data_IF_201020341329
#
_entry.id   IF_201020341329
#
_cell.length_a   1.000
_cell.length_b   1.000
_cell.length_c   1.000
_cell.angle_alpha   90.00
_cell.angle_beta   90.00
_cell.angle_gamma   90.00
#
_symmetry.space_group_name_H-M   'P 1'
#
loop_
_entity.id
_entity.type
_entity.pdbx_description
1 polymer ?
#
# COMPACT_ATOMS: atom_id res chain seq x y z
N UNK A 1 20.79 16.87 -18.63
CA UNK A 1 20.50 17.96 -17.84
C UNK A 1 19.40 18.51 -17.99
N UNK A 2 19.03 18.89 -19.34
CA UNK A 2 17.45 19.58 -19.67
C UNK A 2 16.61 18.50 -20.06
N UNK A 3 16.85 17.47 -20.39
CA UNK A 3 15.87 15.80 -20.26
C UNK A 3 15.47 15.69 -19.30
N UNK A 4 16.27 15.67 -18.13
CA UNK A 4 16.10 14.93 -16.97
C UNK A 4 15.08 16.00 -16.03
N UNK A 5 15.42 17.26 -15.92
CA UNK A 5 14.48 18.21 -15.27
C UNK A 5 13.53 18.13 -16.42
N UNK A 6 13.17 18.33 -17.44
CA UNK A 6 11.81 18.21 -18.31
C UNK A 6 10.57 16.80 -17.79
N UNK A 7 11.49 15.59 -17.61
CA UNK A 7 10.80 14.45 -17.35
C UNK A 7 10.22 14.70 -16.00
N UNK A 8 11.30 15.13 -14.81
CA UNK A 8 10.72 16.01 -13.72
C UNK A 8 9.60 16.92 -13.23
N UNK A 9 9.95 17.41 -14.22
CA UNK A 9 8.77 18.71 -14.12
C UNK A 9 7.52 17.65 -14.41
N UNK A 10 7.10 17.18 -15.58
CA UNK A 10 6.72 16.57 -15.74
C UNK A 10 5.67 15.84 -14.85
N UNK A 11 6.10 15.01 -14.53
CA UNK A 11 5.81 13.84 -13.63
C UNK A 11 5.23 14.75 -11.99
N UNK A 12 5.90 15.98 -11.96
CA UNK A 12 5.27 16.71 -10.54
C UNK A 12 4.02 17.00 -11.17
N UNK A 13 4.21 17.66 -12.12
CA UNK A 13 2.72 18.21 -12.74
C UNK A 13 1.66 17.25 -13.13
N UNK A 14 2.23 16.17 -13.43
CA UNK A 14 0.95 15.16 -13.42
C UNK A 14 0.50 14.72 -12.35
N UNK A 15 1.74 15.00 -11.36
CA UNK A 15 1.08 14.09 -9.52
C UNK A 15 0.20 15.44 -9.06
N UNK A 16 0.55 16.63 -9.27
CA UNK A 16 -0.28 17.53 -8.78
C UNK A 16 -1.28 17.45 -9.00
N UNK A 17 -2.02 17.57 -10.75
CA UNK A 17 -2.87 17.20 -11.74
C UNK A 17 -3.45 16.47 -10.88
N UNK A 18 -3.37 15.02 -10.51
CA UNK A 18 -4.30 13.96 -9.88
C UNK A 18 -4.16 14.33 -8.84
N UNK A 19 -3.52 14.60 -7.85
CA UNK A 19 -4.18 15.44 -6.17
C UNK A 19 -5.11 16.32 -6.83
N UNK A 20 -5.22 17.16 -7.75
CA UNK A 20 -6.19 17.85 -7.33
C UNK A 20 -7.04 17.33 -7.98
N UNK A 21 -7.46 16.42 -8.76
CA UNK A 21 -8.78 15.66 -9.11
C UNK A 21 -9.17 14.92 -8.40
N UNK A 22 -8.43 14.28 -7.74
CA UNK A 22 -8.69 13.34 -6.20
C UNK A 22 -9.27 14.36 -5.58
N UNK A 23 -8.99 15.38 -4.89
CA UNK A 23 -9.12 16.21 -3.94
C UNK A 23 -10.64 16.92 -4.36
N UNK A 24 -10.87 17.43 -5.99
CA UNK A 24 -12.21 17.65 -6.22
C UNK A 24 -13.06 16.95 -6.57
N UNK A 25 -12.74 15.18 -6.90
CA UNK A 25 -13.94 14.48 -7.20
C UNK A 25 -14.07 13.37 -6.69
N UNK A 26 -13.34 12.85 -5.20
CA UNK A 26 -13.24 12.49 -4.11
C UNK A 26 -13.00 10.59 -4.45
N UNK A 27 -12.41 10.72 -5.43
CA UNK A 27 -11.54 9.82 -5.94
C UNK A 27 -10.76 8.96 -5.23
N UNK A 28 -10.38 7.69 -4.98
CA UNK A 28 -9.02 7.05 -4.73
C UNK A 28 -8.16 7.55 -6.12
N UNK A 29 -7.07 8.25 -5.27
CA UNK A 29 -5.61 7.80 -5.98
C UNK A 29 -5.49 6.83 -6.65
N UNK A 30 -4.51 6.84 -7.94
CA UNK A 30 -4.52 5.90 -8.77
C UNK A 30 -3.14 5.26 -8.25
N UNK A 31 -3.20 3.90 -7.82
CA UNK A 31 -2.47 2.88 -7.55
C UNK A 31 -0.92 2.77 -7.54
N UNK A 32 -0.39 3.13 -9.27
CA UNK A 32 0.66 3.69 -9.75
C UNK A 32 1.60 4.49 -8.74
N UNK A 33 0.61 5.28 -8.90
CA UNK A 33 1.59 6.82 -8.27
C UNK A 33 2.21 6.49 -6.76
N UNK A 34 1.49 5.70 -6.01
CA UNK A 34 1.46 4.79 -4.86
C UNK A 34 2.70 4.13 -4.37
N UNK A 35 3.14 3.77 -5.55
CA UNK A 35 3.85 2.91 -5.77
C UNK A 35 5.41 2.54 -5.66
N UNK A 36 5.54 4.00 -6.38
CA UNK A 36 7.21 4.31 -6.48
C UNK A 36 7.79 5.25 -5.73
N UNK A 37 6.78 5.61 -4.79
CA UNK A 37 7.01 6.41 -3.52
C UNK A 37 6.83 5.87 -1.95
N UNK A 38 6.60 4.29 -2.29
CA UNK A 38 6.93 3.89 -1.05
C UNK A 38 8.01 3.93 -0.02
N UNK A 39 7.46 5.25 0.63
CA UNK A 39 8.58 5.20 1.91
C UNK A 39 8.96 6.72 2.08
N UNK A 40 8.67 7.18 1.73
CA UNK A 40 8.51 8.96 1.93
C UNK A 40 7.36 9.49 2.89
N UNK A 41 7.51 9.85 3.72
CA UNK A 41 6.60 10.64 4.57
C UNK A 41 6.55 12.33 4.06
N UNK A 42 5.48 13.28 3.50
CA UNK A 42 5.42 14.37 3.25
C UNK A 42 6.29 15.28 4.09
N UNK A 43 6.76 15.15 5.11
CA UNK A 43 7.80 15.71 6.20
C UNK A 43 9.15 16.16 5.42
N UNK A 44 9.38 14.40 5.30
CA UNK A 44 10.77 14.29 4.61
C UNK A 44 11.02 15.00 3.34
N UNK A 45 9.98 14.87 2.70
CA UNK A 45 10.15 15.84 1.35
C UNK A 45 10.29 17.18 1.17
N UNK A 46 9.41 17.94 2.42
CA UNK A 46 9.79 19.39 2.44
C UNK A 46 11.15 19.66 3.30
N UNK A 47 11.76 18.56 4.19
CA UNK A 47 13.06 19.02 4.66
C UNK A 47 14.11 19.01 3.66
N UNK A 48 13.99 17.54 2.63
CA UNK A 48 15.00 17.60 1.42
C UNK A 48 15.21 18.20 0.45
N UNK A 49 13.73 19.04 0.47
CA UNK A 49 13.53 20.11 -0.46
C UNK A 49 14.30 22.07 -0.09
N UNK A 50 13.96 21.81 1.42
CA UNK A 50 14.61 23.10 1.87
C UNK A 50 16.20 22.86 1.80
N UNK A 51 16.62 21.48 2.32
CA UNK A 51 18.08 21.43 2.62
C UNK A 51 19.01 21.13 1.25
N UNK A 52 18.74 20.99 -0.15
CA UNK A 52 18.95 20.89 -1.84
C UNK A 52 18.80 22.40 -2.31
N UNK A 53 17.44 23.17 -2.01
CA UNK A 53 17.34 24.40 -2.82
C UNK A 53 18.36 25.50 -2.59
N UNK A 54 19.00 26.51 -3.32
CA UNK A 54 19.80 27.02 -3.60
C UNK A 54 21.43 26.65 -3.68
N UNK A 55 21.16 25.62 -3.42
CA UNK A 55 23.37 24.81 -3.75
C UNK A 55 23.55 25.03 -4.93
N UNK A 56 24.68 25.18 -5.12
CA UNK A 56 25.78 25.19 -6.13
C UNK A 56 25.96 24.21 -6.59
N UNK A 57 26.03 23.63 -7.67
CA UNK A 57 26.20 22.97 -8.75
C UNK A 57 27.47 21.87 -8.17
N UNK A 58 28.78 22.03 -7.46
CA UNK A 58 29.85 21.85 -6.82
C UNK A 58 29.34 21.60 -5.10
N UNK A 59 28.55 22.25 -4.35
CA UNK A 59 28.49 22.19 -2.94
C UNK A 59 27.24 20.65 -2.86
N UNK A 60 26.58 20.37 -3.78
CA UNK A 60 25.75 19.27 -4.32
C UNK A 60 26.43 18.10 -4.44
N UNK A 61 27.40 18.25 -5.43
CA UNK A 61 28.48 17.48 -5.27
C UNK A 61 29.30 16.63 -4.35
N UNK A 62 29.73 17.79 -3.46
CA UNK A 62 30.31 16.90 -2.18
C UNK A 62 29.65 16.67 -1.35
N UNK A 63 28.03 17.49 -1.36
CA UNK A 63 27.03 16.71 -0.26
C UNK A 63 26.89 15.06 -0.69
N UNK A 64 27.00 14.89 -2.43
CA UNK A 64 26.62 13.63 -2.68
C UNK A 64 27.89 12.73 -2.29
N UNK A 65 28.72 13.28 -2.06
CA UNK A 65 30.34 12.39 -1.53
C UNK A 65 29.93 12.40 -0.49
N UNK A 66 29.25 13.35 0.20
CA UNK A 66 29.54 12.90 1.71
C UNK A 66 28.71 11.77 2.15
N UNK A 67 27.64 11.82 1.65
CA UNK A 67 25.96 11.28 1.73
C UNK A 67 26.77 9.40 1.41
N UNK A 68 27.22 9.41 0.11
CA UNK A 68 27.61 8.10 -0.36
C UNK A 68 28.95 7.12 0.38
N UNK A 69 29.89 8.57 1.21
CA UNK A 69 30.96 7.62 2.44
C UNK A 69 29.72 7.38 3.50
N UNK A 70 28.83 8.35 3.96
CA UNK A 70 28.36 7.90 5.27
C UNK A 70 27.54 6.79 5.07
N UNK A 71 26.62 6.55 3.88
CA UNK A 71 26.50 4.78 3.43
C UNK A 71 27.41 3.99 3.50
N UNK A 72 28.47 4.02 2.95
CA UNK A 72 29.45 3.11 2.72
C UNK A 72 30.21 2.77 4.11
N UNK A 73 30.53 3.43 5.38
CA UNK A 73 30.67 3.65 6.54
C UNK A 73 29.31 2.85 7.34
N UNK A 74 28.31 2.64 7.12
CA UNK A 74 27.25 2.47 7.74
C UNK A 74 26.57 3.02 9.01
N UNK A 75 26.90 4.23 9.34
CA UNK A 75 26.98 5.37 9.84
C UNK A 75 25.75 5.52 9.83
N UNK A 76 25.09 5.51 8.38
CA UNK A 76 23.44 6.21 8.01
C UNK A 76 22.49 5.70 8.96
N UNK A 77 21.44 6.11 10.23
CA UNK A 77 20.72 6.22 10.87
C UNK A 77 19.20 5.85 10.00
N UNK A 78 18.89 6.54 9.37
CA UNK A 78 18.22 6.35 7.93
C UNK A 78 18.59 6.00 6.12
N UNK A 79 18.88 5.10 6.13
CA UNK A 79 19.24 4.59 4.89
C UNK A 79 17.88 5.46 3.71
N UNK A 80 16.54 5.27 3.96
CA UNK A 80 15.68 5.47 3.26
C UNK A 80 15.60 6.89 2.76
N UNK A 81 15.96 7.76 3.73
CA UNK A 81 15.86 9.39 3.93
C UNK A 81 17.08 9.11 2.73
N UNK A 82 18.56 8.88 3.11
CA UNK A 82 19.54 9.21 2.39
C UNK A 82 19.59 8.84 0.31
N UNK A 83 18.87 7.58 0.44
CA UNK A 83 18.38 6.99 -1.45
C UNK A 83 17.24 7.96 -1.38
N UNK A 84 16.58 8.53 -0.89
CA UNK A 84 15.64 9.48 -1.59
C UNK A 84 16.23 10.89 -1.85
N UNK A 85 17.12 11.20 -0.54
CA UNK A 85 17.85 12.30 -0.86
C UNK A 85 18.67 12.34 -2.16
N UNK A 86 19.28 10.77 -2.45
CA UNK A 86 20.20 10.47 -3.34
C UNK A 86 19.40 10.56 -5.05
N UNK A 87 18.39 10.13 -5.29
CA UNK A 87 17.74 10.41 -6.18
C UNK A 87 17.29 11.98 -6.69
N UNK A 88 16.68 12.01 -5.31
CA UNK A 88 16.23 14.07 -5.58
C UNK A 88 17.46 14.75 -6.23
N UNK A 89 18.93 14.52 -5.23
CA UNK A 89 19.86 15.16 -5.72
C UNK A 89 20.44 15.18 -6.76
N UNK A 90 20.52 14.08 -8.01
CA UNK A 90 20.61 14.17 -9.16
C UNK A 90 19.60 15.07 -10.04
N UNK A 91 18.63 15.21 -9.83
CA UNK A 91 17.67 16.17 -10.58
C UNK A 91 17.73 17.49 -9.70
N UNK A 92 18.43 18.36 -8.63
CA UNK A 92 19.02 19.57 -8.24
C UNK A 92 20.06 19.62 -8.98
N UNK A 93 20.86 18.36 -9.25
CA UNK A 93 22.41 18.55 -10.08
C UNK A 93 22.14 19.21 -11.27
N UNK A 94 21.06 18.71 -12.10
CA UNK A 94 20.29 18.72 -13.22
C UNK A 94 19.97 20.38 -13.25
N UNK A 95 19.01 20.52 -12.29
CA UNK A 95 18.81 21.79 -12.63
C UNK A 95 19.60 23.03 -11.98
N UNK A 96 20.73 22.78 -11.17
CA UNK A 96 21.91 23.69 -10.89
C UNK A 96 22.62 23.83 -12.02
N UNK A 97 23.32 22.94 -12.59
CA UNK A 97 24.14 22.78 -14.39
C UNK A 97 22.84 23.85 -15.12
N UNK A 98 22.13 23.68 -15.43
CA UNK A 98 21.08 24.68 -16.14
C UNK A 98 21.44 25.84 -16.00
N UNK A 99 20.67 26.34 -14.71
CA UNK A 99 21.24 27.71 -13.86
C UNK A 99 22.31 28.15 -14.08
N UNK A 100 23.75 27.94 -13.85
CA UNK A 100 25.11 27.74 -14.50
C UNK A 100 25.19 28.44 -16.24
N UNK A 101 24.67 27.12 -16.87
CA UNK A 101 24.82 27.53 -18.46
C UNK A 101 23.89 28.78 -18.84
N UNK A 102 22.83 29.29 -18.12
CA UNK A 102 21.96 30.01 -17.95
C UNK A 102 22.76 31.28 -17.54
N UNK A 103 23.20 31.28 -16.82
CA UNK A 103 24.08 32.55 -15.73
C UNK A 103 25.35 32.61 -16.88
N UNK A 104 25.66 31.62 -17.31
CA UNK A 104 26.71 31.90 -17.93
C UNK A 104 26.39 32.26 -19.54
N UNK A 105 25.40 31.96 -20.23
CA UNK A 105 24.78 32.71 -21.40
C UNK A 105 24.56 34.14 -21.59
N UNK A 106 24.03 34.49 -19.80
CA UNK A 106 23.70 35.57 -19.83
C UNK A 106 24.39 36.68 -19.63
N UNK A 107 25.96 36.33 -19.37
CA UNK A 107 26.99 37.25 -18.64
C UNK A 107 27.65 37.10 -20.27
N UNK A 108 27.32 35.89 -21.00
CA UNK A 108 28.19 36.34 -22.55
C UNK A 108 27.28 37.17 -23.33
N UNK A 109 26.00 37.44 -22.89
CA UNK A 109 25.41 38.55 -23.69
C UNK A 109 25.36 39.66 -23.49
N UNK A 110 25.22 39.72 -22.34
CA UNK A 110 25.57 41.12 -21.44
C UNK A 110 27.09 41.60 -21.93
N UNK A 111 27.87 41.28 -21.79
CA UNK A 111 29.39 41.16 -22.71
C UNK A 111 29.38 41.60 -23.81
N UNK A 112 28.33 41.06 -24.67
CA UNK A 112 28.48 41.22 -26.44
C UNK A 112 27.12 42.70 -26.47
N UNK A 113 26.41 43.38 -25.46
CA UNK A 113 25.87 44.12 -25.10
C UNK A 113 27.22 45.44 -24.27
N UNK A 114 27.93 45.30 -24.13
CA UNK A 114 28.78 45.78 -23.03
C UNK A 114 29.49 46.28 -24.08
N UNK A 115 30.19 45.72 -24.97
CA UNK A 115 31.45 45.70 -26.04
C UNK A 115 30.63 47.09 -26.80
N UNK A 116 30.72 48.64 -26.83
CA UNK A 116 30.57 49.46 -27.83
C UNK A 116 31.08 49.31 -29.15
N UNK A 117 29.92 49.71 -30.02
CA UNK A 117 30.14 49.59 -31.40
C UNK A 117 31.65 50.38 -31.60
N UNK A 118 32.60 49.94 -31.72
CA UNK A 118 33.64 50.64 -32.21
C UNK A 118 33.87 49.68 -33.68
N UNK A 119 33.49 49.66 -34.66
CA UNK A 119 33.09 48.94 -35.89
C UNK A 119 31.92 49.28 -37.12
N UNK A 120 32.13 50.66 -37.52
CA UNK A 120 31.84 50.68 -39.34
C UNK A 120 30.14 51.28 -39.31
N UNK A 121 30.80 52.26 -39.40
CA UNK A 121 29.50 53.00 -40.81
C UNK A 121 29.36 52.64 -42.24
N UNK A 122 28.71 51.92 -42.60
CA UNK A 122 28.27 52.20 -44.17
C UNK A 122 27.17 51.25 -44.58
N UNK A 123 25.91 51.66 -44.30
CA UNK A 123 25.09 51.72 -45.83
C UNK A 123 23.59 51.64 -45.01
N UNK A 124 23.64 53.42 -45.14
CA UNK A 124 21.94 53.26 -45.31
C UNK A 124 21.50 52.83 -46.77
N UNK A 125 20.68 52.42 -47.14
CA UNK A 125 19.67 52.79 -48.39
C UNK A 125 18.43 51.63 -48.45
N UNK A 126 17.43 51.91 -48.05
CA UNK A 126 16.15 52.23 -48.18
C UNK A 126 15.80 52.98 -49.80
N UNK A 127 15.10 52.54 -50.83
CA UNK A 127 13.16 52.69 -50.75
C UNK A 127 12.67 51.54 -51.24
N UNK A 128 11.68 51.02 -51.70
CA UNK A 128 10.94 51.88 -51.40
C UNK A 128 9.98 51.36 -52.47
N UNK A 129 8.66 50.92 -52.55
CA UNK A 129 7.05 51.03 -53.06
C UNK A 129 7.21 49.91 -54.37
N UNK A 130 6.51 48.87 -54.31
CA UNK A 130 4.78 48.68 -54.57
C UNK A 130 3.92 47.65 -54.35
N UNK A 131 2.70 47.84 -53.56
CA UNK A 131 1.61 48.33 -54.19
C UNK A 131 1.38 47.48 -54.95
N UNK A 132 -0.01 45.74 -54.54
CA UNK A 132 -0.99 45.82 -55.07
C UNK A 132 -2.01 45.84 -53.88
N UNK A 133 -3.01 46.95 -53.47
CA UNK A 133 -4.18 46.36 -53.05
C UNK A 133 -5.11 44.78 -54.09
N UNK A 134 -5.88 44.36 -52.69
CA UNK A 134 -6.97 44.29 -52.88
C UNK A 134 -8.02 43.84 -52.00
N UNK A 135 -8.46 45.10 -51.24
CA UNK A 135 -9.45 44.27 -50.04
C UNK A 135 -11.38 43.69 -51.21
N UNK A 136 -11.64 43.42 -50.86
CA UNK A 136 -13.44 43.45 -50.31
C UNK A 136 -13.89 42.24 -49.96
N UNK A 137 -14.64 41.78 -48.80
CA UNK A 137 -15.86 41.91 -48.11
C UNK A 137 -17.05 41.33 -49.33
N UNK A 138 -17.50 40.20 -48.66
CA UNK A 138 -19.60 40.50 -48.13
C UNK A 138 -19.66 39.34 -48.20
N UNK A 139 -21.00 39.18 -47.05
CA UNK A 139 -21.97 38.05 -46.75
C UNK A 139 -22.65 37.61 -47.93
N UNK A 140 -23.12 36.33 -47.67
CA UNK A 140 -24.96 36.52 -48.36
C UNK A 140 -24.87 34.67 -49.00
N UNK A 141 -25.83 34.02 -48.70
CA UNK A 141 -26.11 32.54 -49.69
C UNK A 141 -27.44 33.02 -50.70
N UNK A 142 -27.85 32.03 -51.27
CA UNK A 142 -29.15 31.50 -51.62
C UNK A 142 -29.09 30.68 -52.92
N UNK A 143 -29.90 29.57 -52.84
CA UNK A 143 -30.87 29.29 -53.94
C UNK A 143 -30.10 28.01 -54.96
N UNK A 144 -30.82 26.78 -54.63
CA UNK A 144 -30.99 25.71 -55.12
C UNK A 144 -31.86 25.89 -56.91
N UNK A 145 -31.59 24.70 -57.53
CA UNK A 145 -33.06 24.56 -58.07
C UNK A 145 -33.48 23.18 -58.23
N UNK A 146 -34.59 23.18 -57.59
CA UNK A 146 -35.89 21.88 -57.64
C UNK A 146 -36.60 21.87 -59.20
N UNK A 147 -36.72 21.31 -59.58
CA UNK A 147 -37.66 20.63 -60.90
C UNK A 147 -39.24 21.01 -60.62
N UNK A 148 -39.95 21.74 -61.38
CA UNK A 148 -41.63 21.99 -60.86
C UNK A 148 -42.58 21.74 -61.48
N UNK A 149 -43.87 21.54 -61.32
CA UNK A 149 -45.20 21.88 -61.79
C UNK A 149 -45.54 20.61 -62.22
N UNK A 150 -46.95 20.18 -62.34
CA UNK A 150 -47.89 20.77 -62.04
C UNK A 150 -49.36 19.78 -61.85
N UNK A 151 -50.09 19.92 -61.42
CA UNK A 151 -51.42 20.23 -61.50
C UNK A 151 -52.55 18.76 -61.68
N UNK A 152 -53.51 18.86 -60.99
CA UNK A 152 -55.13 18.41 -61.39
C UNK A 152 -55.13 16.78 -61.87
N UNK A 153 -56.32 16.28 -61.13
CA UNK A 153 -57.54 15.69 -61.53
C UNK A 153 -57.92 14.78 -61.03
N UNK A 154 -58.91 14.66 -59.44
CA UNK A 154 -59.73 13.70 -59.01
C UNK A 154 -60.76 12.86 -60.48
N UNK A 155 -61.14 12.05 -60.57
CA UNK A 155 -61.86 10.90 -59.97
C UNK A 155 -61.35 9.41 -59.56
N UNK A 156 -62.16 9.01 -58.70
CA UNK A 156 -62.87 7.63 -58.15
C UNK A 156 -62.20 6.34 -58.37
N UNK A 157 -61.96 5.86 -57.08
CA UNK A 157 -62.75 4.73 -56.74
C UNK A 157 -61.97 3.04 -57.56
N UNK A 158 -61.10 2.40 -56.45
CA UNK A 158 -60.38 1.19 -56.62
C UNK A 158 -60.53 0.48 -55.48
N UNK A 159 -61.26 -0.66 -54.73
CA UNK A 159 -62.00 -0.72 -53.52
C UNK A 159 -60.54 -2.02 -52.71
N UNK A 160 -60.46 -1.44 -51.62
CA UNK A 160 -58.89 -2.16 -50.52
C UNK A 160 -59.52 -3.54 -50.57
N UNK A 161 -58.68 -4.35 -50.39
CA UNK A 161 -58.86 -5.61 -50.14
C UNK A 161 -59.42 -6.18 -48.84
N UNK A 162 -60.38 -6.59 -47.81
CA UNK A 162 -60.67 -7.21 -46.90
C UNK A 162 -59.54 -8.05 -46.16
N UNK A 163 -58.87 -8.33 -45.18
CA UNK A 163 -57.86 -9.20 -44.36
C UNK A 163 -58.48 -9.21 -43.01
N UNK A 164 -59.85 -9.57 -42.40
CA UNK A 164 -59.92 -9.81 -40.96
C UNK A 164 -60.00 -11.29 -40.73
N UNK A 165 -59.54 -12.06 -39.44
CA UNK A 165 -59.63 -13.46 -39.06
C UNK A 165 -60.90 -13.95 -38.85
N UNK A 166 -61.58 -14.68 -38.78
CA UNK A 166 -62.60 -14.98 -38.22
C UNK A 166 -62.06 -15.86 -36.42
N UNK A 167 -62.91 -15.15 -35.44
CA UNK A 167 -62.69 -15.43 -34.29
C UNK A 167 -63.17 -16.95 -34.01
N UNK A 168 -62.35 -18.09 -33.33
CA UNK A 168 -62.50 -19.49 -32.91
C UNK A 168 -62.95 -18.72 -31.62
N UNK A 169 -64.20 -19.18 -31.38
CA UNK A 169 -64.76 -19.15 -30.01
C UNK A 169 -63.86 -20.71 -28.95
N UNK A 170 -62.72 -20.28 -27.84
CA UNK A 170 -62.47 -21.35 -27.18
C UNK A 170 -62.74 -21.09 -25.71
N UNK A 171 -62.92 -22.47 -25.68
CA UNK A 171 -63.59 -22.92 -24.31
C UNK A 171 -62.77 -22.04 -23.14
N UNK A 172 -63.86 -22.18 -21.90
CA UNK A 172 -63.78 -21.14 -20.80
C UNK A 172 -63.48 -21.43 -19.74
N UNK A 173 -61.87 -22.66 -20.08
CA UNK A 173 -61.30 -22.54 -19.07
C UNK A 173 -59.92 -22.76 -19.22
N UNK A 174 -59.15 -21.55 -20.06
CA UNK A 174 -57.56 -21.62 -19.52
C UNK A 174 -57.53 -19.93 -18.31
N UNK A 175 -57.12 -20.19 -17.46
CA UNK A 175 -56.42 -19.18 -16.10
C UNK A 175 -55.81 -18.71 -16.32
N UNK A 176 -56.27 -17.98 -17.51
CA UNK A 176 -54.86 -16.54 -17.75
C UNK A 176 -54.03 -16.14 -16.93
N UNK A 177 -52.57 -17.12 -16.38
CA UNK A 177 -52.07 -16.77 -15.52
C UNK A 177 -51.51 -15.03 -15.68
N UNK A 178 -51.73 -14.40 -14.56
CA UNK A 178 -51.02 -13.00 -14.37
C UNK A 178 -49.62 -12.45 -14.67
N UNK A 179 -49.47 -11.97 -15.37
CA UNK A 179 -47.74 -11.82 -15.86
C UNK A 179 -47.04 -11.20 -14.68
N UNK A 180 -47.52 -10.95 -13.97
CA UNK A 180 -46.88 -10.04 -12.45
C UNK A 180 -46.62 -11.69 -11.42
N UNK A 181 -47.44 -13.03 -11.24
CA UNK A 181 -46.93 -14.10 -10.94
C UNK A 181 -46.36 -15.08 -11.66
N UNK A 182 -45.81 -14.83 -12.22
CA UNK A 182 -45.55 -15.61 -13.56
C UNK A 182 -44.00 -15.10 -13.32
N UNK A 183 -43.92 -14.24 -13.62
CA UNK A 183 -42.32 -13.23 -13.06
C UNK A 183 -41.96 -13.46 -11.57
N UNK A 184 -42.78 -13.20 -10.87
CA UNK A 184 -42.81 -13.42 -9.21
C UNK A 184 -42.34 -14.82 -9.02
N UNK A 185 -42.73 -15.93 -10.09
CA UNK A 185 -42.32 -17.41 -9.53
C UNK A 185 -40.81 -17.52 -10.37
N UNK A 186 -40.58 -16.95 -11.28
CA UNK A 186 -39.48 -17.38 -12.08
C UNK A 186 -38.50 -16.40 -10.98
N UNK A 187 -38.15 -15.20 -10.64
CA UNK A 187 -37.51 -14.65 -9.75
C UNK A 187 -37.36 -15.71 -8.74
N UNK A 188 -38.72 -16.15 -8.21
CA UNK A 188 -38.09 -16.93 -6.90
C UNK A 188 -37.39 -18.38 -7.00
N UNK A 189 -37.22 -19.02 -8.04
CA UNK A 189 -36.69 -20.08 -8.80
C UNK A 189 -35.40 -19.68 -9.38
N UNK A 190 -35.03 -18.38 -10.26
CA UNK A 190 -33.97 -17.97 -10.21
C UNK A 190 -33.17 -17.57 -9.22
N UNK A 191 -33.77 -17.03 -7.94
CA UNK A 191 -32.77 -17.10 -6.28
C UNK A 191 -32.72 -17.96 -5.57
N UNK A 192 -33.40 -19.37 -5.96
CA UNK A 192 -33.14 -20.32 -5.08
C UNK A 192 -32.14 -21.48 -5.96
N UNK A 193 -32.12 -21.02 -7.20
CA UNK A 193 -30.75 -21.53 -7.67
C UNK A 193 -29.37 -20.55 -7.57
N UNK A 194 -29.35 -19.85 -7.36
CA UNK A 194 -28.48 -18.59 -7.19
C UNK A 194 -27.96 -19.37 -5.48
N UNK A 195 -28.60 -19.49 -4.82
CA UNK A 195 -28.44 -19.42 -3.23
C UNK A 195 -27.81 -20.76 -3.35
N UNK A 196 -28.58 -22.10 -4.18
CA UNK A 196 -28.06 -23.11 -4.30
C UNK A 196 -26.60 -23.52 -4.51
N UNK A 197 -26.37 -22.72 -5.65
CA UNK A 197 -25.19 -22.36 -6.43
C UNK A 197 -24.02 -21.72 -5.46
N UNK A 198 -24.51 -20.48 -4.35
CA UNK A 198 -23.98 -20.36 -3.90
C UNK A 198 -23.36 -21.00 -2.40
N UNK A 199 -24.21 -22.05 -1.97
CA UNK A 199 -24.18 -22.74 -0.78
C UNK A 199 -23.14 -24.22 -1.64
N UNK A 200 -23.46 -24.35 -2.71
CA UNK A 200 -22.07 -25.26 -3.22
C UNK A 200 -21.02 -24.94 -3.65
N UNK A 201 -21.40 -23.58 -3.64
CA UNK A 201 -19.31 -22.72 -3.80
C UNK A 201 -18.77 -22.41 -2.62
N UNK A 202 -19.65 -22.38 -1.52
CA UNK A 202 -19.12 -21.94 -0.43
C UNK A 202 -18.90 -23.58 0.50
N UNK A 203 -19.23 -24.89 0.03
CA UNK A 203 -18.91 -25.73 0.03
C UNK A 203 -17.60 -26.52 -0.92
N UNK A 204 -17.64 -26.35 -1.53
CA UNK A 204 -16.13 -26.48 -1.98
C UNK A 204 -15.48 -25.40 -2.15
N UNK A 205 -15.27 -24.65 -1.85
CA UNK A 205 -14.31 -23.90 -1.74
C UNK A 205 -13.25 -24.55 -0.52
N UNK A 206 -12.11 -24.55 -1.10
CA UNK A 206 -11.45 -24.82 0.01
C UNK A 206 -11.09 -23.95 1.26
N UNK A 207 -11.19 -24.65 1.95
CA UNK A 207 -10.83 -24.39 3.50
C UNK A 207 -9.89 -22.94 2.93
N UNK A 208 -9.35 -21.65 3.86
CA UNK A 208 -8.85 -20.78 3.68
C UNK A 208 -7.16 -21.51 4.46
N UNK A 209 -5.94 -20.87 3.99
CA UNK A 209 -5.10 -21.55 4.54
C UNK A 209 -4.63 -21.01 5.86
N UNK A 210 -5.29 -20.02 6.33
CA UNK A 210 -5.58 -19.68 7.69
C UNK A 210 -6.07 -20.79 8.62
N UNK A 211 -6.88 -21.63 8.17
CA UNK A 211 -7.63 -22.40 9.20
C UNK A 211 -6.75 -23.77 9.54
N UNK A 212 -6.14 -24.05 8.52
CA UNK A 212 -4.97 -24.69 8.66
C UNK A 212 -3.52 -24.52 9.07
N UNK A 213 -3.63 -23.50 9.20
CA UNK A 213 -2.01 -22.90 10.12
C UNK A 213 -2.40 -22.58 11.81
N UNK A 214 -4.25 -22.03 11.81
CA UNK A 214 -4.34 -22.32 13.11
C UNK A 214 -4.56 -23.91 13.50
N UNK A 215 -5.47 -24.46 12.76
CA UNK A 215 -5.28 -25.95 13.64
C UNK A 215 -4.28 -26.65 13.60
N UNK A 216 -3.37 -26.50 13.05
CA UNK A 216 -1.86 -26.91 13.11
C UNK A 216 -0.95 -26.40 14.40
N UNK A 217 -1.54 -25.37 14.73
CA UNK A 217 -0.81 -24.23 15.88
C UNK A 217 -1.53 -25.10 16.78
N UNK A 218 -2.85 -24.82 16.99
CA UNK A 218 -3.38 -25.83 18.31
C UNK A 218 -3.05 -26.80 18.57
N UNK A 219 -3.17 -27.43 17.34
CA UNK A 219 -2.33 -29.38 17.83
C UNK A 219 -0.97 -29.27 18.24
N UNK A 220 -0.28 -28.51 17.64
CA UNK A 220 1.34 -28.44 18.41
C UNK A 220 0.73 -27.80 19.66
N UNK A 221 0.20 -26.76 20.20
CA UNK A 221 0.28 -26.28 21.48
C UNK A 221 -0.58 -27.27 22.41
N UNK A 222 -1.42 -28.01 21.74
CA UNK A 222 -2.10 -28.82 22.89
C UNK A 222 -3.51 -28.13 23.04
N UNK A 223 -4.09 -29.16 23.65
CA UNK A 223 -5.56 -28.67 24.05
C UNK A 223 -5.92 -27.32 24.83
N UNK A 224 -6.71 -26.30 25.35
CA UNK A 224 -6.47 -24.84 25.48
C UNK A 224 -6.63 -25.54 27.47
N UNK A 225 -5.68 -25.37 28.00
CA UNK A 225 -5.77 -25.33 29.51
C UNK A 225 -6.32 -24.33 29.97
N UNK A 226 -6.93 -24.21 30.98
CA UNK A 226 -8.14 -23.80 31.70
C UNK A 226 -7.32 -22.31 32.42
N UNK A 227 -7.18 -21.43 31.55
CA UNK A 227 -6.04 -19.96 32.64
C UNK A 227 -5.47 -19.43 31.09
N UNK A 228 -4.68 -20.02 29.80
CA UNK A 228 -4.31 -19.37 28.89
C UNK A 228 -5.19 -18.79 27.72
N UNK A 229 -4.88 -17.33 27.66
CA UNK A 229 -5.55 -16.55 26.71
C UNK A 229 -4.40 -16.17 25.18
N UNK A 230 -5.04 -16.04 24.35
CA UNK A 230 -4.46 -16.01 22.94
C UNK A 230 -3.64 -14.34 23.18
N UNK A 231 -2.01 -14.51 22.90
CA UNK A 231 -1.15 -13.39 23.02
C UNK A 231 -2.43 -12.87 21.73
N UNK A 232 -2.53 -11.46 22.20
CA UNK A 232 -3.18 -10.50 21.08
C UNK A 232 -2.08 -9.38 20.21
N UNK A 233 -2.64 -8.92 19.26
CA UNK A 233 -2.42 -8.21 18.08
C UNK A 233 -1.50 -6.64 18.84
N UNK A 234 -1.92 -6.60 19.96
CA UNK A 234 -1.48 -5.41 20.60
C UNK A 234 -0.46 -5.25 21.74
N UNK A 235 0.20 -6.55 21.62
CA UNK A 235 1.46 -6.59 22.56
C UNK A 235 2.61 -6.85 22.00
N UNK A 236 2.11 -6.37 20.33
CA UNK A 236 3.46 -6.94 19.29
C UNK A 236 4.16 -5.50 19.18
N UNK A 237 5.48 -5.31 19.61
CA UNK A 237 6.00 -4.26 19.22
C UNK A 237 6.79 -3.36 17.97
N UNK A 238 6.04 -2.75 17.58
CA UNK A 238 6.62 -2.55 15.93
C UNK A 238 7.81 -2.27 15.80
N UNK A 239 8.95 -2.90 15.24
CA UNK A 239 10.13 -2.87 15.31
C UNK A 239 10.47 -1.76 13.90
N UNK A 240 10.68 -0.68 13.98
CA UNK A 240 10.73 0.04 12.93
C UNK A 240 11.92 -0.74 11.78
N UNK A 241 10.75 -0.60 10.53
CA UNK A 241 11.56 -1.33 9.23
C UNK A 241 13.07 -1.18 8.84
N UNK A 242 13.89 -1.75 9.69
CA UNK A 242 15.40 -1.89 9.33
C UNK A 242 15.39 -1.94 7.75
N UNK A 243 15.95 -1.47 7.02
CA UNK A 243 16.36 -1.78 5.62
C UNK A 243 17.64 -2.97 5.62
N UNK A 244 17.01 -4.05 5.65
CA UNK A 244 18.05 -5.04 5.36
C UNK A 244 19.04 -5.17 4.27
N UNK A 245 20.12 -6.14 4.34
CA UNK A 245 20.83 -5.48 2.94
C UNK A 245 20.48 -6.94 2.12
N UNK A 246 19.80 -7.51 2.65
CA UNK A 246 18.96 -8.44 1.17
C UNK A 246 17.40 -8.18 0.65
N UNK A 247 17.04 -7.00 1.00
CA UNK A 247 15.69 -6.17 0.67
C UNK A 247 15.60 -6.31 -0.62
N UNK A 248 16.34 -5.99 -1.56
CA UNK A 248 16.50 -6.19 -3.19
C UNK A 248 16.28 -7.74 -3.84
N UNK A 249 16.99 -8.28 -2.99
CA UNK A 249 16.85 -9.74 -3.64
C UNK A 249 15.73 -10.48 -3.30
N UNK A 250 14.82 -9.93 -1.91
CA UNK A 250 13.79 -11.13 -1.20
C UNK A 250 12.70 -9.52 -0.81
N UNK A 251 11.53 -10.00 -0.93
CA UNK A 251 10.46 -9.40 -0.43
C UNK A 251 10.47 -9.28 0.84
N UNK A 252 10.66 -8.62 1.64
CA UNK A 252 10.75 -8.38 3.65
C UNK A 252 8.97 -9.42 3.45
N UNK A 253 9.13 -9.79 4.28
CA UNK A 253 7.89 -10.82 4.84
C UNK A 253 7.87 -10.80 6.58
N UNK A 254 6.91 -10.48 7.55
CA UNK A 254 6.43 -10.72 8.81
C UNK A 254 6.20 -12.17 8.47
N UNK A 255 6.83 -12.72 9.86
CA UNK A 255 6.68 -14.19 10.13
C UNK A 255 4.98 -14.28 10.57
N UNK A 256 4.50 -15.24 10.90
CA UNK A 256 3.25 -15.20 11.03
C UNK A 256 3.30 -16.13 12.66
N UNK A 257 2.68 -15.79 13.69
CA UNK A 257 2.91 -16.21 14.79
C UNK A 257 1.54 -16.67 15.22
N UNK A 258 1.93 -17.57 16.19
CA UNK A 258 0.62 -17.78 17.39
C UNK A 258 1.03 -17.70 18.51
N UNK A 259 1.03 -17.14 19.22
CA UNK A 259 1.03 -17.14 20.37
C UNK A 259 0.06 -17.22 21.89
N UNK A 260 0.77 -17.85 22.68
CA UNK A 260 -0.05 -17.97 24.22
C UNK A 260 0.42 -17.95 25.48
N UNK A 261 -0.59 -16.75 25.97
CA UNK A 261 -0.05 -17.01 27.43
C UNK A 261 -0.09 -17.54 28.34
N UNK A 262 0.26 -18.41 28.76
CA UNK A 262 -0.41 -19.08 29.93
C UNK A 262 -0.66 -18.11 31.21
N UNK A 263 -2.09 -17.96 31.76
CA UNK A 263 -1.98 -17.39 32.99
C UNK A 263 -2.67 -17.79 34.27
N UNK A 264 -2.13 -17.84 35.06
CA UNK A 264 -2.82 -18.96 36.09
C UNK A 264 -3.09 -18.33 37.89
N UNK A 265 -3.93 -18.48 38.61
CA UNK A 265 -3.94 -18.26 39.75
C UNK A 265 -2.91 -18.93 40.59
N UNK A 266 -2.24 -17.91 41.36
CA UNK A 266 -1.04 -18.25 42.68
C UNK A 266 -1.96 -18.47 43.94
N UNK A 267 -2.16 -19.31 44.55
CA UNK A 267 -2.72 -19.68 45.84
C UNK A 267 -1.50 -19.35 46.32
N UNK A 268 -1.43 -18.15 46.88
CA UNK A 268 -0.04 -18.01 48.22
C UNK A 268 -0.66 -18.28 49.17
N UNK A 269 0.16 -17.50 50.40
CA UNK A 269 -0.89 -18.06 51.94
C UNK A 269 -1.76 -16.70 52.15
N UNK A 270 -1.40 -15.36 51.69
CA UNK A 270 -2.55 -14.44 51.16
C UNK A 270 -3.19 -14.37 50.50
N UNK A 271 -3.32 -15.16 49.29
CA UNK A 271 -3.97 -15.16 48.61
C UNK A 271 -5.46 -16.10 48.86
N UNK A 272 -4.78 -17.35 49.69
CA UNK A 272 -5.36 -18.01 50.21
C UNK A 272 -6.54 -17.63 51.52
N UNK A 273 -6.28 -16.28 52.06
CA UNK A 273 -6.98 -15.41 53.19
C UNK A 273 -7.78 -14.78 52.47
N UNK A 274 -7.85 -14.31 51.45
CA UNK A 274 -8.39 -12.61 51.00
C UNK A 274 -9.52 -13.30 49.58
N UNK A 275 -9.35 -14.75 48.91
CA UNK A 275 -9.98 -14.99 47.83
C UNK A 275 -10.11 -16.66 48.10
N UNK A 276 -11.88 -17.29 47.49
CA UNK A 276 -12.05 -19.03 47.95
C UNK A 276 -12.29 -18.74 46.32
N UNK A 277 -13.05 -20.34 45.93
CA UNK A 277 -12.74 -20.96 44.91
C UNK A 277 -13.74 -19.61 43.88
N UNK A 278 -15.06 -19.76 45.01
CA UNK A 278 -16.19 -18.62 43.90
C UNK A 278 -15.42 -17.51 43.56
N UNK A 279 -14.48 -16.60 43.99
CA UNK A 279 -13.65 -15.41 44.15
C UNK A 279 -12.48 -15.43 43.79
N UNK A 280 -11.88 -15.84 42.44
CA UNK A 280 -10.68 -16.77 42.76
C UNK A 280 -9.54 -15.15 42.43
N UNK A 281 -8.21 -15.62 43.24
CA UNK A 281 -7.25 -14.38 42.62
C UNK A 281 -7.25 -13.80 41.38
N UNK A 282 -6.61 -12.35 41.52
CA UNK A 282 -6.18 -12.36 39.90
C UNK A 282 -5.43 -13.06 39.17
N UNK A 283 -5.75 -13.29 38.07
CA UNK A 283 -4.69 -14.52 37.37
C UNK A 283 -3.25 -13.46 36.84
N UNK A 284 -2.47 -14.42 37.22
CA UNK A 284 -0.98 -13.45 36.86
C UNK A 284 -0.11 -14.16 35.76
N UNK A 285 0.53 -13.92 34.78
CA UNK A 285 1.27 -14.45 33.83
C UNK A 285 2.21 -15.27 34.43
N UNK A 286 2.34 -16.78 34.56
CA UNK A 286 2.57 -18.09 34.86
C UNK A 286 3.93 -18.36 33.70
N UNK A 287 3.52 -18.29 32.11
CA UNK A 287 4.49 -18.39 31.18
C UNK A 287 3.94 -17.53 29.80
N UNK A 288 4.71 -18.34 28.84
CA UNK A 288 4.24 -17.60 27.46
C UNK A 288 4.83 -18.67 26.76
N UNK A 289 4.35 -19.25 26.04
CA UNK A 289 4.16 -20.31 24.47
C UNK A 289 4.12 -19.28 22.99
N UNK A 290 5.57 -19.39 22.48
CA UNK A 290 5.43 -19.21 21.38
C UNK A 290 5.57 -19.76 20.06
N UNK A 291 4.81 -19.63 19.22
CA UNK A 291 5.26 -20.62 17.84
C UNK A 291 5.49 -19.95 16.77
N UNK A 292 6.30 -19.39 16.46
CA UNK A 292 6.71 -18.62 15.35
C UNK A 292 7.08 -19.11 13.86
N UNK A 293 6.03 -19.19 12.82
CA UNK A 293 6.30 -19.63 11.17
C UNK A 293 7.19 -19.07 10.27
N UNK A 294 8.14 -19.66 10.37
CA UNK A 294 9.41 -19.56 9.40
C UNK A 294 8.97 -20.77 7.79
N UNK A 295 7.86 -20.37 7.14
CA UNK A 295 8.09 -21.86 6.22
C UNK A 295 8.53 -21.39 4.69
N UNK A 296 9.29 -20.08 4.61
CA UNK A 296 9.66 -19.65 3.28
C UNK A 296 11.54 -19.20 3.46
N UNK A 297 12.17 -19.61 5.05
CA UNK A 297 13.36 -19.53 5.26
C UNK A 297 14.22 -20.14 3.78
N UNK A 298 15.35 -18.92 3.77
CA UNK A 298 16.26 -19.27 2.65
C UNK A 298 17.41 -20.71 2.95
N UNK A 299 17.62 -19.88 4.58
CA UNK A 299 18.35 -20.57 4.52
C UNK A 299 18.00 -21.62 5.66
N UNK A 300 17.21 -22.82 5.61
CA UNK A 300 16.62 -23.77 6.62
C UNK A 300 17.58 -24.41 7.57
N UNK A 301 19.01 -24.45 7.79
CA UNK A 301 20.38 -24.58 8.27
C UNK A 301 20.29 -23.78 9.32
N UNK A 302 20.07 -22.75 9.58
CA UNK A 302 20.24 -21.56 10.25
C UNK A 302 19.10 -21.54 11.34
N UNK A 303 18.87 -22.02 12.59
CA UNK A 303 18.16 -21.63 13.42
C UNK A 303 17.85 -20.35 13.58
N UNK A 304 16.41 -19.77 13.65
CA UNK A 304 16.02 -18.62 14.76
C UNK A 304 16.63 -18.14 15.90
N UNK A 305 17.00 -17.51 16.36
CA UNK A 305 17.69 -17.03 17.28
C UNK A 305 16.85 -15.72 17.98
N UNK A 306 17.02 -15.82 19.36
CA UNK A 306 16.04 -15.02 20.41
C UNK A 306 16.62 -14.26 21.45
N UNK A 307 16.69 -13.02 21.65
CA UNK A 307 17.76 -12.01 22.33
C UNK A 307 16.33 -11.45 23.53
N UNK A 308 16.48 -11.12 24.59
CA UNK A 308 16.10 -10.23 25.73
C UNK A 308 16.57 -9.03 26.16
N UNK A 309 15.80 -8.04 25.71
CA UNK A 309 16.60 -6.69 25.87
C UNK A 309 14.96 -5.73 27.36
N UNK A 310 16.09 -4.69 27.53
CA UNK A 310 15.34 -4.09 28.44
C UNK A 310 14.16 -3.44 28.41
N UNK A 311 12.97 -3.19 28.50
CA UNK A 311 11.85 -2.35 28.20
C UNK A 311 11.96 -1.09 28.59
N UNK A 312 12.89 -0.50 27.75
CA UNK A 312 13.03 1.68 28.85
C UNK A 312 13.41 1.16 30.50
N UNK A 313 12.61 2.15 30.66
CA UNK A 313 12.72 2.47 32.14
C UNK A 313 11.59 1.33 33.15
N UNK A 314 11.06 0.46 32.98
CA UNK A 314 10.15 -0.62 33.08
C UNK A 314 10.77 -1.91 33.49
N UNK A 315 11.04 -1.82 35.26
CA UNK A 315 11.96 -3.18 35.59
C UNK A 315 10.96 -4.03 35.69
N UNK A 316 9.57 -4.10 35.49
CA UNK A 316 8.59 -5.40 35.36
C UNK A 316 8.47 -5.91 34.05
N UNK A 317 8.62 -4.97 33.02
CA UNK A 317 8.72 -5.77 31.55
C UNK A 317 9.95 -5.89 30.83
N UNK A 318 10.04 -7.12 29.67
CA UNK A 318 11.38 -6.77 29.32
C UNK A 318 10.78 -7.29 27.66
N UNK A 319 12.10 -7.13 26.36
CA UNK A 319 11.24 -7.44 25.13
C UNK A 319 12.01 -8.70 25.08
N UNK A 320 11.31 -9.60 24.59
CA UNK A 320 11.99 -10.49 23.77
C UNK A 320 11.79 -10.08 22.16
N UNK A 321 12.92 -10.36 21.35
CA UNK A 321 13.15 -10.60 20.30
C UNK A 321 13.20 -11.57 19.56
N UNK A 322 13.10 -11.80 18.35
CA UNK A 322 13.13 -13.24 17.42
C UNK A 322 13.60 -12.75 16.30
N UNK A 323 15.34 -13.09 15.81
CA UNK A 323 15.69 -13.14 14.78
C UNK A 323 16.17 -14.47 13.87
N UNK A 324 15.50 -14.24 12.49
CA UNK A 324 15.18 -15.47 11.83
C UNK A 324 16.29 -15.34 10.72
N UNK A 325 16.74 -13.91 10.29
CA UNK A 325 16.84 -13.69 8.87
C UNK A 325 16.73 -13.69 7.62
N UNK A 326 16.87 -13.15 6.56
CA UNK A 326 16.75 -13.25 5.38
C UNK A 326 15.47 -14.25 4.91
N UNK A 327 14.37 -14.21 4.27
CA UNK A 327 13.53 -12.82 4.14
C UNK A 327 12.21 -12.46 5.45
N UNK A 328 12.67 -13.34 6.56
CA UNK A 328 11.48 -12.21 7.16
C UNK A 328 12.64 -11.58 8.61
N UNK A 329 11.69 -10.59 8.74
CA UNK A 329 11.92 -9.30 9.37
C UNK A 329 11.74 -10.15 10.71
N UNK A 330 12.60 -9.46 11.88
CA UNK A 330 12.42 -9.67 13.21
C UNK A 330 11.59 -8.92 13.83
N UNK A 331 11.00 -9.95 14.80
CA UNK A 331 9.63 -9.76 15.43
C UNK A 331 10.05 -9.41 16.91
N UNK A 332 9.10 -8.48 17.68
CA UNK A 332 9.13 -8.33 19.22
C UNK A 332 7.99 -8.68 19.44
N UNK A 333 7.97 -8.80 21.17
CA UNK A 333 7.09 -9.03 22.02
C UNK A 333 7.68 -8.64 23.37
N UNK A 334 6.66 -8.07 23.74
CA UNK A 334 6.85 -7.26 25.34
C UNK A 334 6.25 -8.82 26.78
N UNK A 335 7.17 -8.93 27.24
CA UNK A 335 7.06 -10.12 28.10
C UNK A 335 7.14 -9.77 29.66
N UNK A 336 6.90 -10.18 30.31
CA UNK A 336 7.03 -9.81 32.10
C UNK A 336 8.38 -10.29 32.69
N UNK A 337 9.46 -9.70 33.02
CA UNK A 337 10.77 -9.48 33.39
C UNK A 337 10.80 -10.29 34.55
N UNK A 338 10.46 -11.67 34.80
CA UNK A 338 10.74 -13.04 35.57
C UNK A 338 11.60 -14.18 35.29
N UNK A 339 12.43 -14.88 36.42
CA UNK A 339 13.19 -15.29 35.67
C UNK A 339 12.28 -17.08 35.53
N UNK A 340 13.26 -17.42 34.48
CA UNK A 340 12.60 -18.52 33.56
C UNK A 340 13.03 -20.39 34.31
N UNK A 341 12.08 -20.97 34.44
CA UNK A 341 12.19 -21.98 34.34
C UNK A 341 12.42 -23.03 33.23
N UNK A 342 14.03 -23.19 33.15
CA UNK A 342 14.86 -24.14 32.23
C UNK A 342 14.97 -25.66 32.03
N UNK A 343 13.15 -26.35 33.06
CA UNK A 343 13.35 -27.59 32.95
C UNK A 343 12.80 -28.38 32.09
N UNK A 344 12.64 -28.98 31.11
CA UNK A 344 12.04 -29.29 30.17
C UNK A 344 10.75 -30.45 31.03
N UNK A 345 11.06 -31.11 32.06
CA UNK A 345 10.07 -31.65 32.68
C UNK A 345 9.21 -30.95 33.24
N UNK A 346 9.04 -29.41 32.92
CA UNK A 346 8.00 -28.71 33.78
C UNK A 346 7.07 -27.39 32.58
N UNK A 347 7.95 -28.04 30.84
CA UNK A 347 7.05 -27.49 29.84
C UNK A 347 8.66 -26.65 28.86
N UNK A 348 9.63 -26.78 29.46
CA UNK A 348 10.48 -26.10 28.73
C UNK A 348 11.16 -26.60 27.05
N UNK A 349 10.78 -25.84 26.03
CA UNK A 349 10.99 -26.27 25.11
C UNK A 349 11.46 -25.03 23.83
N UNK A 350 12.13 -25.56 23.36
CA UNK A 350 13.17 -24.70 22.32
C UNK A 350 13.93 -25.54 21.35
N UNK A 351 12.77 -25.51 20.32
CA UNK A 351 13.05 -26.04 19.75
C UNK A 351 11.98 -25.68 17.71
N UNK A 352 13.30 -25.61 16.88
CA UNK A 352 12.83 -25.27 15.42
C UNK A 352 12.69 -26.48 14.53
N UNK A 353 11.60 -26.85 14.27
CA UNK A 353 11.36 -28.12 13.46
C UNK A 353 10.62 -27.54 12.15
N UNK A 354 10.75 -28.17 11.05
CA UNK A 354 10.12 -27.98 9.89
C UNK A 354 9.68 -26.63 9.21
N UNK A 355 10.14 -25.90 9.93
CA UNK A 355 10.16 -23.94 9.34
C UNK A 355 9.39 -23.66 11.00
N UNK A 356 9.31 -24.02 12.10
CA UNK A 356 8.31 -23.63 13.29
C UNK A 356 9.21 -23.60 14.39
N UNK A 357 9.74 -22.41 14.77
CA UNK A 357 10.28 -21.99 16.10
C UNK A 357 9.31 -22.45 17.21
N UNK A 358 9.54 -22.69 18.22
CA UNK A 358 8.48 -23.27 19.11
C UNK A 358 9.08 -22.97 20.41
N UNK A 359 9.23 -21.57 21.47
CA UNK A 359 9.54 -21.20 22.56
C UNK A 359 8.42 -21.38 23.67
N UNK A 360 8.31 -22.08 24.46
CA UNK A 360 7.91 -22.71 25.71
C UNK A 360 8.20 -22.40 26.95
N UNK A 361 8.42 -21.72 28.03
CA UNK A 361 8.89 -21.30 29.13
C UNK A 361 7.69 -21.07 30.12
N UNK A 362 8.28 -21.53 30.96
CA UNK A 362 7.24 -21.23 32.49
C UNK A 362 8.31 -20.03 33.36
N UNK A 363 7.66 -19.58 34.54
CA UNK A 363 8.20 -18.50 35.14
C UNK A 363 8.91 -19.44 36.20
N UNK A 364 10.00 -19.76 37.18
CA UNK A 364 9.92 -20.20 37.99
C UNK A 364 9.14 -19.51 39.49
N UNK A 365 8.53 -20.71 39.75
CA UNK A 365 7.99 -20.16 41.24
C UNK A 365 8.88 -20.44 42.45
N UNK A 366 9.24 -19.37 43.24
CA UNK A 366 9.59 -19.65 44.63
C UNK A 366 8.59 -19.72 45.57
N UNK A 367 9.38 -21.22 46.01
CA UNK A 367 7.94 -21.21 47.39
C UNK A 367 8.75 -21.02 48.60
N UNK A 368 8.07 -20.28 49.07
CA UNK A 368 8.32 -19.41 50.48
C UNK A 368 8.52 -20.42 51.34
N UNK A 369 9.36 -20.99 51.84
CA UNK A 369 9.84 -22.03 53.41
C UNK A 369 9.94 -21.26 53.89
N UNK A 370 8.96 -21.21 55.12
CA UNK A 370 9.38 -20.87 56.37
C UNK A 370 10.06 -21.51 57.37
#
# INVERSE_FOLDING_TARGET
>A
ALLVVCEWELAEARKKDALERARVRGEQLPQEMIGEERGLHVSIEADVKSLLQGKTFGELEALQSQIESQMQSGTAKVVEYWEAVLKRLHIYKAKACLKEIHVKMLRKHLERLERPSEGEKNKERTPGLDEQDSDQDAEGPILSPIPVMDADVHPEEEPAGSYSPQLLHGDENEDAIDPEEDKAILDKRRNAVLEERRIQELASRPTPPEDHFEKNAMKAMGAMEEGDVVFGTNDEINLDSQVYWWHDKYRPRKPKYFNRVHTGYEWNKYNQTHYDHDNPPPKIVQGYKFNIFYPDLVDKSKAPTYTIEKDGDSTETCIIRFHAGPPYEDIAFRIVNKEWEYSHKKGFKCTFERGILHVYFNFKRYRYRR
#
